data_IF_320065945292
#
_entry.id   IF_320065945292
#
_cell.length_a   1.000
_cell.length_b   1.000
_cell.length_c   1.000
_cell.angle_alpha   90.00
_cell.angle_beta   90.00
_cell.angle_gamma   90.00
#
_symmetry.space_group_name_H-M   'P 1'
#
loop_
_entity.id
_entity.type
_entity.pdbx_description
1 polymer ?
#
# COMPACT_ATOMS: atom_id res chain seq x y z
N UNK A 1 4.04 -3.20 25.14
CA UNK A 1 5.09 -3.05 25.76
C UNK A 1 5.89 -4.07 24.31
N UNK A 2 6.13 -3.26 23.28
CA UNK A 2 6.07 -3.31 22.15
C UNK A 2 7.84 -3.84 22.47
N UNK A 3 7.87 -5.39 21.96
CA UNK A 3 9.21 -5.66 21.73
C UNK A 3 9.70 -5.32 20.74
N UNK A 4 10.73 -4.30 20.66
CA UNK A 4 11.41 -3.57 19.44
C UNK A 4 12.66 -4.75 19.36
N UNK A 5 12.40 -5.64 18.11
CA UNK A 5 13.49 -6.88 18.25
C UNK A 5 15.01 -5.92 17.08
N UNK A 6 16.06 -5.74 18.21
CA UNK A 6 16.85 -4.88 17.11
C UNK A 6 17.14 -5.47 15.93
N UNK A 7 16.95 -4.52 14.95
CA UNK A 7 17.34 -5.62 13.40
C UNK A 7 18.37 -6.29 13.65
N UNK A 8 18.41 -7.33 13.04
CA UNK A 8 19.81 -8.44 12.69
C UNK A 8 21.07 -7.71 11.87
N UNK A 9 22.03 -7.60 12.15
CA UNK A 9 23.20 -7.20 11.59
C UNK A 9 23.22 -7.05 10.01
N UNK A 10 22.67 -8.50 9.40
CA UNK A 10 22.95 -8.10 7.83
C UNK A 10 21.78 -7.54 7.48
N UNK A 11 20.94 -7.02 8.09
CA UNK A 11 19.70 -6.18 7.62
C UNK A 11 20.27 -4.49 7.99
N UNK A 12 21.15 -4.59 8.81
CA UNK A 12 21.22 -2.81 8.61
C UNK A 12 22.79 -2.49 7.99
N UNK A 13 23.74 -3.67 7.20
CA UNK A 13 24.59 -3.72 6.72
C UNK A 13 23.75 -3.53 5.16
N UNK A 14 23.25 -4.20 4.99
CA UNK A 14 22.20 -4.26 3.51
C UNK A 14 21.62 -2.76 2.93
N UNK A 15 21.37 -2.51 4.09
CA UNK A 15 20.59 -0.90 4.17
C UNK A 15 21.86 0.18 3.81
N UNK A 16 22.73 -0.22 4.77
CA UNK A 16 24.00 0.59 4.10
C UNK A 16 24.78 0.71 3.39
N UNK A 17 24.26 -0.34 2.71
CA UNK A 17 25.17 -1.09 1.03
C UNK A 17 24.39 -0.14 0.32
N UNK A 18 23.29 -0.73 0.16
CA UNK A 18 22.28 0.19 -0.92
C UNK A 18 22.15 2.20 -0.74
N UNK A 19 22.56 2.91 0.53
CA UNK A 19 22.69 4.31 0.58
C UNK A 19 24.19 4.10 0.00
N UNK A 20 24.94 4.09 0.58
CA UNK A 20 26.70 3.91 -0.40
C UNK A 20 26.13 3.91 -1.53
N UNK A 21 25.47 2.46 -2.11
CA UNK A 21 25.18 2.21 -3.79
C UNK A 21 24.42 3.78 -4.12
N UNK A 22 23.23 4.13 -3.79
CA UNK A 22 22.37 4.96 -4.62
C UNK A 22 22.93 6.79 -4.15
N UNK A 23 23.77 6.56 -3.36
CA UNK A 23 24.61 8.04 -3.08
C UNK A 23 25.46 8.47 -4.22
N UNK A 24 26.06 7.23 -4.78
CA UNK A 24 26.76 7.45 -5.82
C UNK A 24 26.18 7.34 -7.16
N UNK A 25 25.17 6.65 -7.51
CA UNK A 25 24.33 6.53 -8.35
C UNK A 25 23.68 8.32 -8.90
N UNK A 26 23.01 8.75 -7.53
CA UNK A 26 22.29 10.36 -8.18
C UNK A 26 23.84 11.49 -7.85
N UNK A 27 25.22 11.01 -8.00
CA UNK A 27 26.36 11.95 -8.14
C UNK A 27 26.11 13.21 -6.99
N UNK A 28 25.77 12.72 -5.66
CA UNK A 28 25.87 13.61 -4.96
C UNK A 28 26.85 13.86 -4.27
N UNK A 29 28.13 13.23 -4.58
CA UNK A 29 29.44 13.51 -4.16
C UNK A 29 30.36 14.70 -5.46
N UNK A 30 29.34 14.72 -6.44
CA UNK A 30 30.06 15.60 -7.59
C UNK A 30 30.04 17.04 -6.86
N UNK A 31 31.53 17.63 -7.32
CA UNK A 31 31.47 19.05 -7.15
C UNK A 31 30.17 19.78 -8.01
N UNK A 32 29.05 20.61 -6.96
CA UNK A 32 27.92 21.41 -7.24
C UNK A 32 27.27 20.15 -8.00
N UNK A 33 25.77 20.58 -7.42
CA UNK A 33 24.85 19.27 -7.63
C UNK A 33 24.88 19.58 -9.22
N UNK A 34 25.17 18.30 -9.83
CA UNK A 34 24.59 18.22 -11.55
C UNK A 34 25.70 19.29 -12.54
N UNK A 35 27.01 19.63 -12.13
CA UNK A 35 28.04 21.04 -12.31
C UNK A 35 26.93 22.24 -12.19
N UNK A 36 25.95 22.20 -11.47
CA UNK A 36 25.44 23.49 -11.19
C UNK A 36 26.15 24.55 -10.20
N UNK A 37 25.88 26.05 -10.17
CA UNK A 37 26.65 26.63 -9.26
C UNK A 37 26.03 26.62 -7.52
N UNK A 38 24.85 25.65 -7.48
CA UNK A 38 24.06 25.45 -6.29
C UNK A 38 24.52 24.04 -5.63
N UNK A 39 24.76 24.30 -4.13
CA UNK A 39 24.81 23.34 -3.25
C UNK A 39 23.67 22.30 -3.42
N UNK A 40 23.23 21.08 -2.85
CA UNK A 40 22.01 20.01 -2.77
C UNK A 40 21.21 20.82 -1.83
N UNK A 41 21.43 21.40 -0.60
CA UNK A 41 20.76 22.39 -0.55
C UNK A 41 20.12 23.69 -0.87
N UNK A 42 20.86 24.45 -1.54
CA UNK A 42 20.34 25.37 -2.29
C UNK A 42 19.53 24.86 -3.81
N UNK A 43 19.97 23.81 -4.05
CA UNK A 43 19.23 22.87 -5.25
C UNK A 43 17.69 22.71 -4.80
N UNK A 44 17.76 21.89 -3.46
CA UNK A 44 16.24 21.45 -3.12
C UNK A 44 14.90 22.92 -2.68
N UNK A 45 15.56 23.66 -2.03
CA UNK A 45 15.24 25.13 -2.02
C UNK A 45 14.55 25.37 -2.84
N UNK A 46 15.08 26.03 -4.31
CA UNK A 46 15.17 26.66 -5.48
C UNK A 46 13.89 25.25 -5.91
N UNK A 47 13.96 23.75 -5.62
CA UNK A 47 13.44 22.78 -6.55
C UNK A 47 11.53 23.03 -5.93
N UNK A 48 11.46 23.46 -4.58
CA UNK A 48 10.15 23.79 -3.98
C UNK A 48 9.41 25.00 -4.00
N UNK A 49 10.47 26.17 -4.50
CA UNK A 49 9.86 27.24 -4.51
C UNK A 49 9.75 27.05 -6.09
N UNK A 50 10.36 26.25 -7.30
CA UNK A 50 9.68 26.22 -8.47
C UNK A 50 8.51 25.42 -8.46
N UNK A 51 8.45 24.52 -8.00
CA UNK A 51 7.39 23.77 -8.13
C UNK A 51 5.75 23.79 -7.11
N UNK A 52 6.32 24.73 -6.40
CA UNK A 52 4.92 25.20 -5.30
C UNK A 52 4.62 26.44 -5.03
N UNK A 53 3.82 26.71 -5.43
CA UNK A 53 3.29 28.37 -4.84
C UNK A 53 3.05 28.82 -3.56
N UNK A 54 2.78 29.96 -2.80
CA UNK A 54 3.12 30.34 -1.82
C UNK A 54 3.61 29.66 -0.80
N UNK A 55 4.74 29.30 -1.04
CA UNK A 55 5.83 28.80 0.29
C UNK A 55 5.80 29.59 1.01
N UNK A 56 5.78 29.27 2.88
CA UNK A 56 6.51 30.31 3.15
C UNK A 56 7.88 29.48 3.91
N UNK A 57 8.89 30.42 4.42
CA UNK A 57 9.87 30.10 5.38
C UNK A 57 9.84 28.56 6.36
N UNK A 58 8.53 29.28 6.98
CA UNK A 58 8.60 27.90 7.94
C UNK A 58 7.92 26.50 7.27
N UNK A 59 7.57 26.74 6.18
CA UNK A 59 6.67 25.43 5.61
C UNK A 59 8.15 24.97 5.06
N UNK A 60 9.32 25.78 4.33
CA UNK A 60 10.80 25.07 3.54
C UNK A 60 11.35 24.02 5.11
N UNK A 61 11.19 24.98 5.95
CA UNK A 61 12.18 23.88 6.72
C UNK A 61 11.99 22.92 7.54
N UNK A 62 10.68 23.32 7.51
CA UNK A 62 9.48 21.74 8.08
C UNK A 62 9.57 20.91 6.78
N UNK A 63 9.47 20.84 5.56
CA UNK A 63 9.47 19.79 4.65
C UNK A 63 11.17 19.50 3.85
N UNK A 64 11.91 20.23 4.47
CA UNK A 64 13.05 20.16 3.89
C UNK A 64 14.24 19.53 5.02
N UNK A 65 13.74 19.74 6.54
CA UNK A 65 14.17 19.57 7.66
C UNK A 65 15.06 20.17 8.25
N UNK A 66 15.13 21.67 7.68
CA UNK A 66 16.05 22.62 7.52
C UNK A 66 15.91 23.11 9.24
N UNK A 67 17.48 23.35 9.71
CA UNK A 67 17.33 24.76 10.85
C UNK A 67 16.90 25.99 10.31
N UNK A 68 15.95 26.20 10.55
CA UNK A 68 15.33 27.81 10.28
C UNK A 68 16.27 28.82 10.43
N UNK A 69 17.34 28.77 11.32
CA UNK A 69 18.14 29.97 10.94
C UNK A 69 19.26 29.46 9.45
N UNK A 70 19.35 28.41 9.41
CA UNK A 70 20.52 28.37 8.47
C UNK A 70 19.32 28.17 7.02
N UNK A 71 18.52 28.45 6.92
CA UNK A 71 17.35 28.43 5.98
C UNK A 71 17.08 30.22 5.32
N UNK A 72 16.93 31.13 6.71
CA UNK A 72 16.86 32.32 6.97
C UNK A 72 17.96 33.10 6.36
N UNK A 73 19.36 32.82 6.73
CA UNK A 73 20.36 32.94 5.85
C UNK A 73 20.63 32.49 4.65
N UNK A 74 20.05 31.64 3.77
CA UNK A 74 20.10 31.28 2.76
C UNK A 74 19.44 31.87 1.46
N UNK A 75 17.53 32.11 2.44
CA UNK A 75 17.17 32.63 1.64
C UNK A 75 17.10 34.34 1.65
N UNK A 76 17.85 35.15 2.72
CA UNK A 76 18.65 36.25 2.11
C UNK A 76 19.82 36.36 1.14
N UNK A 77 20.66 35.02 1.01
CA UNK A 77 21.37 34.98 -0.27
C UNK A 77 21.30 34.53 -1.35
N UNK A 78 19.93 34.30 -1.65
CA UNK A 78 18.93 33.83 -2.65
C UNK A 78 18.21 35.47 -3.20
N UNK A 79 18.21 36.37 -2.26
CA UNK A 79 17.46 37.94 -2.18
C UNK A 79 18.62 38.61 -3.07
N UNK A 80 19.37 38.62 -2.45
CA UNK A 80 21.09 39.59 -2.57
C UNK A 80 21.05 38.93 -4.15
N UNK A 81 21.02 37.80 -4.61
CA UNK A 81 21.43 37.02 -6.22
C UNK A 81 20.13 37.83 -6.82
N UNK A 82 18.78 38.43 -6.58
CA UNK A 82 17.73 38.07 -7.13
C UNK A 82 17.09 37.14 -7.59
N UNK A 83 17.47 35.95 -6.96
CA UNK A 83 16.48 34.46 -6.86
C UNK A 83 15.31 34.42 -6.59
N UNK A 84 15.16 34.97 -5.41
CA UNK A 84 13.57 34.97 -5.17
C UNK A 84 13.11 36.58 -4.71
N UNK A 85 12.05 36.31 -4.34
CA UNK A 85 11.15 37.51 -3.63
C UNK A 85 10.54 36.98 -2.57
N UNK A 86 9.91 38.04 -2.23
CA UNK A 86 8.73 37.79 -0.53
C UNK A 86 8.36 38.99 -1.06
N UNK A 87 6.78 37.97 -0.99
CA UNK A 87 5.26 38.76 -0.89
C UNK A 87 4.93 38.86 0.07
N UNK A 88 4.26 39.88 0.80
CA UNK A 88 2.47 39.71 1.64
C UNK A 88 1.66 38.91 1.41
N UNK A 89 1.53 37.63 2.24
CA UNK A 89 0.90 36.63 1.75
C UNK A 89 -0.80 37.37 2.51
N UNK A 90 -2.18 37.38 1.59
CA UNK A 90 -3.15 37.56 1.67
C UNK A 90 -3.83 37.17 2.90
N UNK A 91 -3.00 36.60 3.56
CA UNK A 91 -3.86 35.85 4.87
C UNK A 91 -3.59 36.12 5.89
N UNK A 92 -2.24 36.87 6.33
CA UNK A 92 -1.48 37.16 7.44
C UNK A 92 0.18 38.11 6.76
N UNK A 93 0.13 39.40 7.28
CA UNK A 93 0.93 40.08 6.79
C UNK A 93 2.18 39.75 7.66
N UNK A 94 2.49 38.97 8.65
CA UNK A 94 3.64 38.59 9.36
C UNK A 94 4.15 37.08 8.62
N UNK A 95 3.42 36.74 7.63
CA UNK A 95 3.82 35.58 6.67
C UNK A 95 3.85 36.08 5.69
N UNK A 96 5.06 35.89 5.08
CA UNK A 96 5.70 36.49 3.69
C UNK A 96 6.13 35.27 2.68
N UNK A 97 5.29 35.21 1.55
CA UNK A 97 5.48 33.92 0.57
C UNK A 97 6.36 34.13 0.03
N UNK A 98 7.39 33.03 -0.33
CA UNK A 98 8.52 33.11 -0.71
C UNK A 98 8.07 32.50 -2.54
N UNK A 99 8.87 33.10 -3.53
CA UNK A 99 8.49 32.77 -4.97
C UNK A 99 9.81 32.89 -5.75
N UNK A 100 10.21 31.80 -6.56
CA UNK A 100 11.38 32.75 -7.50
C UNK A 100 10.72 33.36 -8.50
N UNK A 101 11.85 34.25 -8.73
CA UNK A 101 12.09 35.61 -9.90
C UNK A 101 12.15 34.45 -10.91
N UNK A 102 11.81 35.66 -12.44
CA UNK A 102 12.23 35.29 -13.58
C UNK A 102 13.81 34.93 -13.74
N UNK A 103 14.47 35.27 -12.79
CA UNK A 103 15.88 35.25 -12.63
C UNK A 103 16.24 33.81 -12.25
N UNK A 104 15.86 33.74 -10.90
CA UNK A 104 15.63 32.85 -10.46
C UNK A 104 14.99 31.31 -10.68
N UNK A 105 14.23 31.59 -11.85
CA UNK A 105 13.68 30.39 -12.61
C UNK A 105 15.10 30.42 -13.75
N UNK A 106 15.09 31.54 -14.10
CA UNK A 106 16.19 30.75 -15.71
C UNK A 106 17.54 30.18 -14.54
N UNK A 107 18.15 30.76 -13.62
CA UNK A 107 19.08 30.09 -13.09
C UNK A 107 19.03 28.55 -12.69
N UNK A 108 17.38 28.19 -12.07
CA UNK A 108 17.29 26.92 -11.77
C UNK A 108 17.25 25.66 -12.89
N UNK A 109 16.52 26.26 -14.09
CA UNK A 109 16.29 25.45 -15.25
C UNK A 109 17.45 24.49 -15.59
N UNK A 110 18.95 25.00 -15.57
CA UNK A 110 19.91 23.95 -16.08
C UNK A 110 19.89 22.73 -14.86
N UNK A 111 20.08 23.20 -13.57
CA UNK A 111 19.69 22.28 -12.78
C UNK A 111 18.42 21.38 -13.12
N UNK A 112 16.68 21.79 -13.56
CA UNK A 112 15.89 21.01 -13.24
C UNK A 112 16.08 20.15 -14.37
N UNK A 113 16.84 20.56 -15.50
CA UNK A 113 17.02 19.44 -16.79
C UNK A 113 17.82 18.53 -16.33
N UNK A 114 19.03 18.94 -16.01
CA UNK A 114 20.00 17.83 -15.54
C UNK A 114 20.03 16.82 -14.54
N UNK A 115 18.87 17.09 -13.68
CA UNK A 115 18.40 16.06 -13.08
C UNK A 115 17.27 15.38 -13.57
N UNK A 116 16.70 16.01 -14.50
CA UNK A 116 15.62 15.20 -15.23
C UNK A 116 16.29 14.27 -16.33
N UNK A 117 17.60 14.87 -17.19
CA UNK A 117 18.47 13.76 -17.85
C UNK A 117 18.93 12.52 -17.14
N UNK A 118 19.50 13.09 -16.05
CA UNK A 118 19.97 12.04 -14.99
C UNK A 118 19.09 10.74 -14.85
N UNK A 119 18.16 11.16 -14.47
CA UNK A 119 16.87 10.01 -14.02
C UNK A 119 16.33 8.99 -15.47
N UNK A 120 16.31 9.84 -16.52
CA UNK A 120 16.04 9.34 -17.82
C UNK A 120 17.28 8.55 -18.32
N UNK A 121 18.33 8.54 -18.04
CA UNK A 121 19.67 8.14 -19.00
C UNK A 121 19.74 6.34 -17.79
N UNK A 122 19.05 6.81 -16.54
CA UNK A 122 19.02 5.54 -15.00
C UNK A 122 18.02 4.46 -16.01
N UNK A 123 16.31 4.98 -16.72
CA UNK A 123 15.77 4.33 -17.13
C UNK A 123 15.73 3.97 -18.55
N UNK A 124 16.82 4.72 -19.49
CA UNK A 124 16.91 4.12 -20.49
C UNK A 124 17.71 2.80 -20.79
N UNK A 125 18.41 2.39 -19.60
CA UNK A 125 19.13 1.32 -19.95
C UNK A 125 18.41 -0.44 -19.01
N UNK A 126 16.87 0.47 -18.76
CA UNK A 126 15.75 -0.72 -18.21
C UNK A 126 14.83 -0.74 -19.16
N UNK A 127 14.62 -1.92 -19.55
CA UNK A 127 12.91 -1.82 -20.32
C UNK A 127 12.21 -1.59 -19.06
N UNK A 128 11.19 -1.12 -20.16
CA UNK A 128 10.20 -0.81 -19.42
C UNK A 128 9.48 -1.43 -18.05
N UNK A 129 9.37 -3.06 -18.57
CA UNK A 129 9.10 -3.58 -17.19
C UNK A 129 9.87 -3.55 -15.81
N UNK A 130 10.74 -3.33 -16.68
CA UNK A 130 12.27 -3.42 -15.21
C UNK A 130 11.77 -1.66 -14.54
N UNK A 131 11.96 -0.55 -15.41
CA UNK A 131 11.34 0.41 -15.00
C UNK A 131 10.22 0.76 -14.03
N UNK A 132 9.04 0.07 -14.24
CA UNK A 132 8.08 -0.63 -13.92
C UNK A 132 8.15 -0.81 -12.64
N UNK A 133 8.83 -1.66 -12.50
CA UNK A 133 9.33 -2.37 -10.80
C UNK A 133 10.67 -1.79 -10.41
N UNK A 134 11.45 -0.88 -10.66
CA UNK A 134 12.17 0.29 -10.47
C UNK A 134 11.23 1.11 -9.18
N UNK A 135 10.61 2.00 -9.94
CA UNK A 135 9.51 2.90 -9.81
C UNK A 135 8.88 1.72 -8.21
N UNK A 136 7.96 0.68 -8.32
CA UNK A 136 7.03 0.10 -7.49
C UNK A 136 8.47 0.12 -6.24
N UNK A 137 8.99 -0.35 -6.20
CA UNK A 137 10.13 -0.64 -5.18
C UNK A 137 10.38 0.56 -4.64
N UNK A 138 10.65 1.90 -5.59
CA UNK A 138 11.26 2.84 -4.93
C UNK A 138 10.03 3.64 -4.10
N UNK A 139 9.28 3.74 -4.36
CA UNK A 139 8.04 3.89 -3.70
C UNK A 139 7.55 2.85 -2.37
N UNK A 140 8.29 1.43 -2.65
CA UNK A 140 7.93 0.80 -1.49
C UNK A 140 9.04 0.89 -0.44
N UNK A 141 10.22 1.66 -0.78
CA UNK A 141 11.40 2.17 0.16
C UNK A 141 10.70 3.14 0.96
N UNK A 142 9.91 4.68 -0.11
CA UNK A 142 9.59 5.61 0.38
C UNK A 142 8.70 5.49 1.47
N UNK A 143 7.39 4.50 1.28
CA UNK A 143 6.44 3.77 2.38
C UNK A 143 6.87 3.82 3.84
N UNK A 144 8.05 2.68 3.59
CA UNK A 144 8.56 2.27 4.63
C UNK A 144 9.52 2.94 5.64
N UNK A 145 9.52 3.88 5.29
CA UNK A 145 10.67 4.88 5.40
C UNK A 145 10.44 6.19 5.80
N UNK A 146 8.84 6.61 5.73
CA UNK A 146 8.29 7.68 6.00
C UNK A 146 7.72 7.18 7.74
N UNK A 147 7.79 7.87 8.57
CA UNK A 147 7.28 7.65 9.32
C UNK A 147 5.97 8.34 9.48
N UNK A 148 5.16 7.90 10.26
CA UNK A 148 4.61 8.44 11.26
C UNK A 148 2.83 9.09 10.68
N UNK A 149 2.65 9.07 9.12
CA UNK A 149 0.95 9.05 8.42
C UNK A 149 0.56 7.97 8.16
N UNK A 150 0.37 6.99 9.03
CA UNK A 150 -0.65 5.86 8.65
C UNK A 150 -2.29 7.01 8.00
N UNK A 151 -2.06 7.48 7.15
CA UNK A 151 -2.97 8.06 6.13
C UNK A 151 -4.28 6.90 6.21
N UNK A 152 -5.31 6.78 6.81
CA UNK A 152 -6.45 5.91 6.43
C UNK A 152 -6.65 5.86 5.12
N UNK A 153 -5.29 5.01 4.60
CA UNK A 153 -5.64 4.94 2.48
C UNK A 153 -7.03 4.01 2.79
N UNK A 154 -7.60 4.55 1.92
CA UNK A 154 -9.08 3.89 1.87
C UNK A 154 -8.90 2.23 0.71
N UNK A 155 -8.91 1.13 1.34
CA UNK A 155 -8.73 0.22 0.78
C UNK A 155 -9.95 0.07 -0.09
N UNK A 156 -10.44 -0.16 -1.30
CA UNK A 156 -11.40 -0.42 -2.26
C UNK A 156 -11.80 -2.15 -2.43
N UNK A 157 -13.15 -2.06 -2.28
CA UNK A 157 -13.80 -3.13 -2.93
C UNK A 157 -14.05 -3.37 -3.96
N UNK A 158 -13.64 -4.30 -4.53
CA UNK A 158 -13.96 -4.32 -6.34
C UNK A 158 -14.08 -5.66 -6.85
N UNK A 159 -14.48 -5.78 -8.55
CA UNK A 159 -14.89 -7.23 -8.74
C UNK A 159 -13.34 -7.93 -9.00
N UNK A 160 -13.41 -9.37 -9.28
CA UNK A 160 -12.64 -9.95 -9.87
C UNK A 160 -11.58 -9.66 -10.80
N UNK A 161 -10.79 -9.38 -11.01
CA UNK A 161 -9.81 -8.70 -12.80
C UNK A 161 -8.92 -10.49 -12.61
N UNK A 162 -8.38 -10.17 -14.10
CA UNK A 162 -7.51 -11.37 -14.51
C UNK A 162 -6.37 -10.83 -13.44
N UNK A 163 -5.85 -12.44 -12.82
CA UNK A 163 -4.73 -12.59 -12.21
C UNK A 163 -5.30 -12.67 -10.77
N UNK A 164 -6.51 -11.87 -10.34
CA UNK A 164 -6.23 -12.13 -8.95
C UNK A 164 -6.29 -13.47 -8.65
N UNK A 165 -7.12 -15.00 -9.41
CA UNK A 165 -7.32 -15.79 -8.92
C UNK A 165 -5.80 -16.71 -8.48
N UNK A 166 -5.12 -16.34 -9.71
CA UNK A 166 -3.52 -17.25 -8.96
C UNK A 166 -2.96 -16.48 -7.85
N UNK A 167 -3.25 -15.19 -7.75
CA UNK A 167 -2.69 -14.34 -6.56
C UNK A 167 -3.16 -14.67 -5.50
N UNK A 168 -4.95 -14.82 -4.83
CA UNK A 168 -5.49 -15.40 -4.54
C UNK A 168 -5.03 -16.77 -3.66
N UNK A 169 -4.77 -17.53 -4.57
CA UNK A 169 -4.50 -19.21 -4.22
C UNK A 169 -2.97 -19.27 -3.96
N UNK A 170 -2.40 -18.57 -4.43
CA UNK A 170 -0.67 -18.52 -4.25
C UNK A 170 -0.74 -17.76 -2.68
N UNK A 171 -1.48 -16.70 -2.42
CA UNK A 171 -0.94 -16.07 -1.30
C UNK A 171 -1.99 -16.59 -0.19
N UNK A 172 -2.98 -17.19 -0.31
CA UNK A 172 -3.83 -18.23 0.67
C UNK A 172 -3.14 -19.57 1.33
N UNK A 173 -2.16 -20.37 0.22
CA UNK A 173 -1.18 -21.11 0.28
C UNK A 173 -0.14 -21.10 0.73
N UNK A 174 0.69 -19.73 0.89
CA UNK A 174 1.14 -19.38 1.56
C UNK A 174 1.33 -18.93 3.22
N UNK A 175 0.08 -18.34 3.29
CA UNK A 175 -0.31 -17.66 4.49
C UNK A 175 -0.28 -18.81 5.46
N UNK A 176 -1.29 -19.70 4.90
CA UNK A 176 -1.92 -20.39 5.67
C UNK A 176 -1.04 -21.92 6.32
N UNK A 177 -0.24 -21.81 5.47
CA UNK A 177 1.35 -22.50 5.54
C UNK A 177 2.33 -22.34 7.02
N UNK A 178 2.23 -20.56 6.67
CA UNK A 178 3.15 -20.29 7.42
C UNK A 178 2.37 -19.61 9.22
N UNK A 179 0.79 -20.17 8.86
CA UNK A 179 0.33 -19.36 10.65
C UNK A 179 -0.01 -20.78 10.95
N UNK A 180 -0.50 -21.63 10.40
CA UNK A 180 -1.37 -22.84 10.98
C UNK A 180 -0.30 -24.10 10.65
N UNK A 181 0.28 -24.12 9.29
CA UNK A 181 1.90 -25.57 9.11
C UNK A 181 0.76 -26.28 7.80
N UNK A 182 -0.28 -25.56 7.61
CA UNK A 182 -0.94 -26.41 6.67
C UNK A 182 -0.38 -26.72 5.41
N UNK A 183 -0.69 -27.69 4.48
CA UNK A 183 0.54 -28.47 3.60
C UNK A 183 -0.29 -28.00 2.05
N UNK A 184 0.09 -28.08 1.25
CA UNK A 184 -0.21 -28.11 -0.44
C UNK A 184 -1.26 -28.26 -0.59
N UNK A 185 -2.46 -28.92 0.22
CA UNK A 185 -3.54 -29.33 0.32
C UNK A 185 -4.22 -28.82 -0.10
N UNK A 186 -4.36 -27.67 1.18
CA UNK A 186 -4.83 -26.03 1.23
C UNK A 186 -5.16 -25.80 -0.07
N UNK A 187 -3.92 -25.89 -0.65
CA UNK A 187 -3.92 -24.53 -1.96
C UNK A 187 -4.79 -25.14 -3.00
N UNK A 188 -4.04 -26.44 -3.01
CA UNK A 188 -4.92 -27.37 -4.12
C UNK A 188 -6.16 -27.58 -4.18
N UNK A 189 -7.27 -26.66 -2.80
CA UNK A 189 -8.69 -26.73 -2.49
C UNK A 189 -9.03 -25.61 -3.12
N UNK A 190 -7.84 -24.62 -2.51
CA UNK A 190 -8.79 -23.36 -3.36
C UNK A 190 -7.98 -22.80 -4.39
N UNK A 191 -7.32 -23.30 -5.19
CA UNK A 191 -7.71 -23.51 -6.55
C UNK A 191 -8.67 -24.63 -7.39
N UNK A 192 -9.19 -25.48 -6.79
CA UNK A 192 -10.14 -26.06 -7.58
C UNK A 192 -11.67 -25.01 -6.62
N UNK A 193 -11.88 -24.55 -5.92
CA UNK A 193 -12.88 -23.80 -5.22
C UNK A 193 -12.75 -22.47 -6.63
N UNK A 194 -11.62 -22.04 -6.61
CA UNK A 194 -11.50 -20.22 -7.62
C UNK A 194 -11.70 -21.29 -8.76
N UNK A 195 -11.16 -22.18 -9.63
CA UNK A 195 -11.22 -22.68 -10.81
C UNK A 195 -12.90 -22.79 -11.14
N UNK A 196 -13.49 -23.66 -9.91
CA UNK A 196 -14.92 -24.02 -10.82
C UNK A 196 -15.67 -22.46 -10.68
N UNK A 197 -15.75 -21.43 -9.68
CA UNK A 197 -16.55 -20.71 -9.68
C UNK A 197 -16.50 -19.67 -11.01
N UNK A 198 -15.24 -19.37 -11.25
CA UNK A 198 -14.98 -18.81 -12.55
C UNK A 198 -15.48 -19.16 -13.86
N UNK A 199 -15.55 -20.62 -13.80
CA UNK A 199 -16.12 -21.60 -14.96
C UNK A 199 -17.14 -21.76 -15.16
N UNK A 200 -18.16 -21.23 -14.12
CA UNK A 200 -19.59 -21.47 -13.72
C UNK A 200 -20.20 -20.43 -13.14
N UNK A 201 -19.55 -19.18 -13.56
CA UNK A 201 -19.96 -18.08 -12.42
C UNK A 201 -21.14 -17.55 -12.78
N UNK A 202 -22.16 -17.38 -12.27
CA UNK A 202 -23.50 -16.60 -12.50
C UNK A 202 -23.50 -15.24 -11.90
N UNK A 203 -23.41 -14.24 -12.62
CA UNK A 203 -23.69 -12.87 -12.23
C UNK A 203 -24.97 -12.44 -10.82
N UNK A 204 -25.53 -13.50 -11.85
CA UNK A 204 -27.12 -13.10 -11.34
C UNK A 204 -27.06 -13.83 -9.20
N UNK A 205 -26.51 -14.78 -9.10
CA UNK A 205 -26.33 -15.91 -7.86
C UNK A 205 -25.18 -15.44 -7.07
N UNK A 206 -24.78 -15.09 -7.92
CA UNK A 206 -22.83 -15.09 -7.02
C UNK A 206 -22.03 -13.99 -7.74
N UNK A 207 -20.94 -13.72 -6.32
CA UNK A 207 -20.04 -12.35 -6.65
C UNK A 207 -18.98 -12.93 -5.96
N UNK A 208 -17.98 -12.15 -6.05
CA UNK A 208 -16.70 -11.57 -5.50
C UNK A 208 -16.30 -10.45 -5.31
N UNK A 209 -15.79 -10.07 -3.92
CA UNK A 209 -15.22 -8.85 -3.24
C UNK A 209 -13.96 -8.88 -3.09
N UNK A 210 -12.45 -8.10 -4.25
CA UNK A 210 -11.33 -7.85 -3.63
C UNK A 210 -11.20 -7.09 -3.11
N UNK A 211 -10.74 -6.87 -1.85
CA UNK A 211 -9.85 -5.67 -1.33
C UNK A 211 -8.70 -5.39 -2.00
N UNK A 212 -8.46 -4.36 -2.48
CA UNK A 212 -6.92 -3.55 -2.60
C UNK A 212 -7.16 -2.62 -2.00
N UNK A 213 -5.55 -2.16 -1.50
CA UNK A 213 -5.36 -1.18 -1.00
C UNK A 213 -3.13 -0.98 -1.78
N UNK A 214 -3.38 0.42 -2.52
CA UNK A 214 -2.00 0.99 -3.18
C UNK A 214 -1.84 -0.09 -4.64
N UNK A 215 -3.34 -0.48 -4.99
CA UNK A 215 -2.65 -1.39 -6.01
C UNK A 215 -2.68 -2.85 -6.04
N UNK A 216 -2.41 -3.59 -4.28
CA UNK A 216 -2.09 -4.34 -4.61
C UNK A 216 -3.45 -5.39 -3.82
N UNK A 217 -3.94 -6.40 -3.76
CA UNK A 217 -5.05 -7.27 -3.26
C UNK A 217 -4.46 -7.93 -1.94
N UNK A 218 -5.11 -6.97 -0.87
CA UNK A 218 -5.08 -7.21 0.53
C UNK A 218 -6.15 -7.96 0.92
N UNK A 219 -7.18 -8.53 0.71
CA UNK A 219 -8.10 -9.33 1.01
C UNK A 219 -8.87 -10.03 0.22
N UNK A 220 -9.75 -11.57 0.04
CA UNK A 220 -10.97 -11.42 -0.83
C UNK A 220 -11.82 -12.13 -0.02
N UNK A 221 -13.28 -11.98 -0.54
CA UNK A 221 -14.08 -13.15 -0.39
C UNK A 221 -15.35 -13.47 -1.28
N UNK A 222 -16.06 -14.60 -1.43
CA UNK A 222 -16.75 -14.93 -2.61
C UNK A 222 -18.15 -15.22 -2.22
N UNK A 223 -19.10 -15.22 -2.67
CA UNK A 223 -20.61 -15.49 -2.58
C UNK A 223 -20.85 -16.72 -3.70
N UNK A 224 -21.03 -17.80 -3.17
CA UNK A 224 -21.34 -18.78 -4.17
C UNK A 224 -22.71 -19.76 -4.19
N UNK A 225 -23.69 -20.02 -4.89
CA UNK A 225 -24.74 -20.38 -5.03
C UNK A 225 -24.75 -21.92 -4.58
N UNK A 226 -25.27 -22.43 -3.48
CA UNK A 226 -25.61 -23.81 -3.06
C UNK A 226 -26.94 -24.60 -3.34
N UNK A 227 -27.88 -23.49 -3.44
CA UNK A 227 -29.24 -23.99 -4.30
C UNK A 227 -29.74 -22.39 -4.36
N UNK A 228 -31.53 -22.39 -4.56
CA UNK A 228 -31.94 -21.19 -5.33
C UNK A 228 -32.30 -20.58 -3.76
N UNK A 229 -32.33 -21.12 -2.57
CA UNK A 229 -32.52 -20.74 -1.18
C UNK A 229 -31.28 -20.32 0.01
N UNK A 230 -30.28 -21.08 -0.83
CA UNK A 230 -28.98 -21.28 -0.01
C UNK A 230 -27.53 -20.52 -0.92
N UNK A 231 -27.24 -19.36 0.11
CA UNK A 231 -25.72 -19.08 -0.57
C UNK A 231 -24.63 -19.66 0.15
N UNK A 232 -23.52 -19.62 0.05
CA UNK A 232 -22.22 -20.18 0.43
C UNK A 232 -21.32 -19.28 0.66
N UNK A 233 -21.14 -18.49 1.75
CA UNK A 233 -19.42 -17.80 1.73
C UNK A 233 -18.27 -18.40 1.59
N UNK A 234 -17.51 -18.00 1.09
CA UNK A 234 -16.04 -19.34 0.87
C UNK A 234 -14.57 -17.65 0.61
N UNK A 235 -13.78 -18.64 1.18
CA UNK A 235 -12.43 -17.81 0.77
C UNK A 235 -11.82 -16.56 1.04
N UNK A 236 -12.80 -16.19 2.36
CA UNK A 236 -12.44 -15.10 3.17
C UNK A 236 -10.80 -15.32 3.86
N UNK A 237 -10.47 -14.39 3.09
CA UNK A 237 -9.10 -13.70 3.99
C UNK A 237 -8.20 -11.97 3.72
N UNK A 238 -7.58 -11.82 4.82
CA UNK A 238 -6.89 -10.36 4.94
C UNK A 238 -5.38 -10.81 4.88
N UNK A 239 -4.72 -10.27 4.05
CA UNK A 239 -3.21 -10.15 4.53
C UNK A 239 -2.97 -9.49 5.87
N UNK A 240 -1.37 -10.22 6.18
CA UNK A 240 -1.10 -9.48 8.14
C UNK A 240 -1.32 -7.91 7.70
N UNK A 241 -0.70 -7.67 6.68
CA UNK A 241 -0.44 -5.76 6.68
C UNK A 241 -1.53 -4.82 6.28
N UNK A 242 -2.76 -5.47 6.43
CA UNK A 242 -3.95 -4.71 6.03
C UNK A 242 -4.99 -5.59 6.94
N UNK A 243 -4.43 -6.62 8.49
CA UNK A 243 -5.12 -6.89 9.51
C UNK A 243 -5.42 -5.55 10.28
N UNK A 244 -6.52 -5.48 11.20
CA UNK A 244 -7.15 -4.24 12.43
C UNK A 244 -7.72 -3.18 11.35
N UNK A 245 -7.75 -3.56 10.12
CA UNK A 245 -8.41 -1.83 9.11
C UNK A 245 -10.05 -2.26 9.09
N UNK A 246 -10.36 -2.98 9.95
CA UNK A 246 -11.87 -3.57 9.40
C UNK A 246 -12.65 -4.41 8.29
N UNK A 247 -11.33 -4.47 7.52
CA UNK A 247 -11.73 -5.18 5.84
C UNK A 247 -12.44 -6.29 6.19
N UNK A 248 -12.10 -7.16 7.00
CA UNK A 248 -12.91 -8.50 7.01
C UNK A 248 -14.28 -8.33 7.28
N UNK A 249 -14.34 -7.86 8.39
CA UNK A 249 -15.93 -7.19 8.88
C UNK A 249 -16.58 -6.49 7.68
N UNK A 250 -16.04 -5.46 6.43
CA UNK A 250 -16.66 -5.19 5.33
C UNK A 250 -17.03 -5.92 4.46
N UNK A 251 -15.94 -7.04 4.27
CA UNK A 251 -15.96 -8.01 2.91
C UNK A 251 -17.21 -9.21 4.27
N UNK A 252 -17.18 -9.35 4.56
CA UNK A 252 -18.80 -10.06 5.09
C UNK A 252 -20.12 -9.81 5.00
N UNK A 253 -20.00 -8.40 5.60
CA UNK A 253 -21.24 -7.13 5.29
C UNK A 253 -21.73 -7.32 3.80
N UNK A 254 -21.07 -6.93 2.95
CA UNK A 254 -21.12 -7.08 1.48
C UNK A 254 -21.79 -8.66 1.34
N UNK A 255 -21.28 -9.54 1.87
CA UNK A 255 -21.60 -10.68 1.29
C UNK A 255 -23.35 -10.91 1.82
N UNK A 256 -23.70 -10.80 3.17
CA UNK A 256 -24.94 -10.30 3.93
C UNK A 256 -25.85 -10.02 2.67
N UNK A 257 -25.44 -8.32 2.48
CA UNK A 257 -25.99 -7.57 1.96
C UNK A 257 -26.85 -8.17 0.64
N UNK A 258 -25.76 -8.44 -0.09
CA UNK A 258 -26.24 -9.08 -1.57
C UNK A 258 -26.63 -10.43 -1.09
N UNK A 259 -26.47 -11.12 -0.43
CA UNK A 259 -27.00 -12.69 -0.05
C UNK A 259 -28.86 -11.74 0.10
N UNK A 260 -28.69 -10.79 0.77
CA UNK A 260 -30.54 -10.67 1.19
C UNK A 260 -31.08 -9.98 -0.26
N UNK A 261 -30.10 -9.26 -0.60
CA UNK A 261 -30.65 -8.64 -2.17
C UNK A 261 -30.91 -9.35 -3.23
N UNK A 262 -30.46 -10.56 -3.25
CA UNK A 262 -30.87 -11.82 -4.55
C UNK A 262 -32.01 -12.50 -3.39
N UNK A 263 -32.28 -12.64 -2.77
CA UNK A 263 -32.86 -12.94 -2.43
C UNK A 263 -33.37 -14.72 -1.67
N UNK A 264 -31.85 -14.82 -0.68
CA UNK A 264 -31.85 -16.41 -0.67
C UNK A 264 -31.89 -15.88 1.21
N UNK A 265 -32.49 -16.96 1.61
CA UNK A 265 -32.94 -17.64 2.81
C UNK A 265 -31.74 -17.49 3.50
N UNK A 266 -30.52 -18.35 3.81
CA UNK A 266 -29.62 -18.41 4.28
C UNK A 266 -28.25 -17.89 3.82
N UNK A 267 -27.61 -17.97 4.44
CA UNK A 267 -26.00 -17.84 4.03
C UNK A 267 -25.21 -18.82 5.00
N UNK A 268 -24.51 -19.99 4.87
CA UNK A 268 -23.90 -20.41 5.04
C UNK A 268 -21.89 -20.32 4.92
N UNK A 269 -21.60 -21.45 5.61
CA UNK A 269 -20.26 -21.22 5.22
C UNK A 269 -19.25 -22.18 5.89
N UNK A 270 -17.88 -22.59 6.02
CA UNK A 270 -17.04 -23.28 6.43
C UNK A 270 -15.84 -22.83 6.59
N UNK A 271 -15.43 -23.52 7.75
CA UNK A 271 -14.11 -23.03 8.52
C UNK A 271 -13.24 -24.09 9.35
N UNK A 272 -12.35 -24.35 9.90
CA UNK A 272 -11.56 -24.76 11.01
C UNK A 272 -11.94 -23.83 12.11
N UNK A 273 -11.97 -24.85 13.54
CA UNK A 273 -11.91 -24.22 14.78
C UNK A 273 -10.91 -23.26 15.25
N UNK A 274 -9.76 -23.75 14.73
CA UNK A 274 -8.29 -22.36 14.77
C UNK A 274 -8.26 -21.71 13.58
N UNK A 275 -9.58 -20.97 13.54
CA UNK A 275 -9.44 -20.22 12.97
C UNK A 275 -10.00 -18.57 13.36
N UNK A 276 -9.78 -18.89 14.83
CA UNK A 276 -10.05 -17.84 15.84
C UNK A 276 -11.17 -16.18 15.25
N UNK A 277 -9.67 -15.57 14.55
CA UNK A 277 -10.35 -14.20 13.74
C UNK A 277 -11.23 -14.30 13.05
N UNK A 278 -11.13 -15.01 12.24
CA UNK A 278 -12.31 -15.59 11.00
C UNK A 278 -13.53 -15.43 12.15
N UNK A 279 -13.65 -16.73 12.58
CA UNK A 279 -15.15 -16.41 13.98
C UNK A 279 -15.46 -15.71 14.50
N UNK A 280 -14.59 -15.10 15.54
CA UNK A 280 -15.07 -13.57 15.61
C UNK A 280 -15.99 -13.03 14.84
N UNK A 281 -15.50 -12.75 13.59
CA UNK A 281 -16.33 -11.83 12.66
C UNK A 281 -17.41 -12.29 12.28
N UNK A 282 -17.79 -13.58 11.99
CA UNK A 282 -19.19 -14.46 11.35
C UNK A 282 -19.90 -14.33 12.90
N UNK A 283 -19.31 -14.94 13.93
CA UNK A 283 -20.52 -14.59 15.38
C UNK A 283 -20.03 -13.37 15.62
N UNK A 284 -19.84 -12.14 15.21
CA UNK A 284 -20.21 -10.70 15.15
C UNK A 284 -21.31 -10.34 14.24
N UNK A 285 -21.37 -11.00 13.16
CA UNK A 285 -22.06 -10.46 11.96
C UNK A 285 -23.59 -11.57 12.06
N UNK A 286 -23.47 -12.60 13.59
CA UNK A 286 -24.97 -13.01 13.38
C UNK A 286 -25.34 -14.35 13.09
N UNK A 287 -23.95 -15.27 12.58
CA UNK A 287 -23.70 -16.66 12.37
C UNK A 287 -23.94 -17.34 13.34
N UNK A 288 -24.64 -18.74 13.37
CA UNK A 288 -24.59 -19.19 14.41
C UNK A 288 -24.10 -20.71 13.69
N UNK A 289 -23.14 -21.23 14.81
CA UNK A 289 -22.20 -22.94 14.23
C UNK A 289 -23.48 -23.32 14.17
N UNK A 290 -23.95 -24.62 13.55
CA UNK A 290 -24.27 -25.67 12.86
C UNK A 290 -24.14 -27.28 13.45
N UNK A 291 -23.11 -27.42 13.19
CA UNK A 291 -22.60 -28.54 13.13
C UNK A 291 -21.15 -28.15 13.09
N UNK A 292 -20.21 -29.21 13.68
CA UNK A 292 -18.73 -29.51 14.10
C UNK A 292 -18.43 -30.77 13.89
N UNK A 293 -17.34 -31.20 13.12
CA UNK A 293 -16.53 -32.67 13.07
C UNK A 293 -15.11 -32.58 13.08
N UNK A 294 -15.03 -33.39 13.58
CA UNK A 294 -13.29 -33.77 13.82
C UNK A 294 -12.93 -34.55 12.39
N UNK A 295 -11.75 -33.85 11.43
CA UNK A 295 -11.46 -34.86 10.14
C UNK A 295 -9.74 -34.17 10.22
N UNK A 296 -9.49 -35.78 9.07
CA UNK A 296 -8.41 -34.95 9.20
C UNK A 296 -7.15 -34.10 7.63
N UNK A 297 -7.55 -33.29 7.75
CA UNK A 297 -7.03 -32.14 6.59
C UNK A 297 -5.76 -31.57 6.17
N UNK A 298 -4.98 -31.10 5.62
CA UNK A 298 -3.91 -30.32 5.10
C UNK A 298 -2.93 -30.50 6.15
N UNK A 299 -3.09 -31.99 6.10
CA UNK A 299 -1.54 -32.32 6.95
C UNK A 299 -1.82 -32.25 8.48
N UNK A 300 -3.14 -31.97 9.20
CA UNK A 300 -3.24 -32.16 10.38
C UNK A 300 -4.70 -32.31 10.55
N UNK A 301 -5.13 -32.51 12.21
CA UNK A 301 -6.35 -33.22 12.63
C UNK A 301 -6.56 -31.52 13.06
N UNK A 302 -7.71 -31.56 12.27
CA UNK A 302 -9.00 -30.46 12.78
C UNK A 302 -10.26 -30.27 13.17
N UNK A 303 -10.95 -29.30 13.58
CA UNK A 303 -12.17 -29.32 13.49
C UNK A 303 -13.20 -28.51 12.39
N UNK A 304 -13.95 -29.08 11.47
CA UNK A 304 -14.33 -28.69 10.47
C UNK A 304 -16.11 -27.63 11.57
N UNK A 305 -16.08 -26.97 10.65
CA UNK A 305 -17.31 -25.79 11.70
C UNK A 305 -17.99 -25.65 10.63
N UNK A 306 -19.61 -25.92 10.53
CA UNK A 306 -20.22 -25.14 9.50
C UNK A 306 -21.67 -24.07 10.27
N UNK A 307 -21.45 -22.93 9.46
CA UNK A 307 -22.35 -21.64 10.12
C UNK A 307 -23.05 -21.17 8.92
N UNK A 308 -24.30 -20.87 9.78
CA UNK A 308 -25.43 -20.61 8.82
C UNK A 308 -26.34 -19.27 9.17
N UNK A 309 -26.04 -18.53 8.97
CA UNK A 309 -27.43 -17.13 9.12
C UNK A 309 -28.12 -16.90 8.36
N UNK A 310 -29.40 -16.89 8.52
CA UNK A 310 -30.49 -16.86 8.63
C UNK A 310 -31.05 -15.05 8.17
N UNK A 311 -31.22 -14.58 7.03
CA UNK A 311 -31.36 -13.18 5.91
C UNK A 311 -32.49 -12.70 6.19
#
# INVERSE_FOLDING_TARGET
MTIHHQPGKERIDAVRGFNRFYTRQIGLLDEGLLKSAFSLTEARVLYELAHRDGLTATDLARDLGLDPGYLSRLLKKFEERGLVERAATQADARRSSIALTPVGRAAFAPLNQGSHDQVAALLDRLPTIEQDRLVKAMQTVQRLLSEGTEAKIPYMLRPLQVGDIGWIIHRQGLLYAQEYGWDETYEALVAEILGAFVKSFDPKWERSWIAEREGEVVGSVFVVRQSDAVAKLRLLYVEPSARGLGIGRRLVEECIGFARARGYKTLTLWTNDVLTSARRIYEAAGFKLADEERHHAFGKDLVGQNWNLEL
#
